data_IF_810101211128
#
_entry.id   IF_810101211128
#
_cell.length_a   1.000
_cell.length_b   1.000
_cell.length_c   1.000
_cell.angle_alpha   90.00
_cell.angle_beta   90.00
_cell.angle_gamma   90.00
#
_symmetry.space_group_name_H-M   'P 1'
#
loop_
_entity.id
_entity.type
_entity.pdbx_description
1 polymer ?
#
# COMPACT_ATOMS: atom_id res chain seq x y z
N UNK A 1 17.31 -6.49 -0.53
CA UNK A 1 16.44 -7.49 -0.21
C UNK A 1 17.19 -8.35 1.17
N UNK A 2 16.13 -8.74 1.97
CA UNK A 2 16.41 -8.95 3.28
C UNK A 2 17.01 -10.77 3.46
N UNK A 3 16.05 -11.09 2.80
CA UNK A 3 15.95 -12.92 2.44
C UNK A 3 16.91 -12.91 1.37
N UNK A 4 17.90 -14.05 2.07
CA UNK A 4 19.15 -14.95 1.24
C UNK A 4 18.70 -14.94 0.08
N UNK A 5 17.56 -16.45 -0.06
CA UNK A 5 17.68 -17.00 -1.16
C UNK A 5 16.60 -15.95 -2.10
N UNK A 6 15.52 -15.19 -1.96
CA UNK A 6 15.03 -14.03 -2.72
C UNK A 6 16.37 -13.28 -3.79
N UNK A 7 17.22 -12.86 -2.52
CA UNK A 7 18.31 -11.90 -3.00
C UNK A 7 19.44 -12.71 -4.21
N UNK A 8 19.48 -13.92 -4.18
CA UNK A 8 20.26 -14.70 -4.64
C UNK A 8 19.26 -14.63 -5.99
N UNK A 9 18.41 -15.61 -6.12
CA UNK A 9 17.35 -15.15 -7.00
C UNK A 9 17.26 -14.18 -8.05
N UNK A 10 16.80 -12.93 -7.35
CA UNK A 10 17.11 -11.42 -8.26
C UNK A 10 18.33 -11.27 -8.69
N UNK A 11 19.33 -11.63 -7.98
CA UNK A 11 20.51 -11.19 -8.57
C UNK A 11 20.56 -11.97 -10.03
N UNK A 12 20.02 -13.57 -10.26
CA UNK A 12 20.20 -14.17 -11.29
C UNK A 12 19.50 -13.42 -12.05
N UNK A 13 18.20 -13.25 -11.96
CA UNK A 13 17.22 -13.42 -12.64
C UNK A 13 17.79 -11.74 -13.27
N UNK A 14 18.29 -11.12 -12.71
CA UNK A 14 19.17 -9.93 -13.67
C UNK A 14 20.02 -9.87 -14.36
N UNK A 15 20.91 -11.04 -14.13
CA UNK A 15 21.87 -11.31 -15.10
C UNK A 15 21.33 -12.09 -16.26
N UNK A 16 20.44 -12.91 -16.53
CA UNK A 16 19.58 -13.54 -17.25
C UNK A 16 19.12 -12.60 -18.15
N UNK A 17 18.82 -11.62 -17.75
CA UNK A 17 18.26 -10.55 -18.72
C UNK A 17 19.39 -9.55 -19.28
N UNK A 18 20.58 -10.05 -19.14
CA UNK A 18 21.77 -9.19 -19.83
C UNK A 18 21.95 -8.08 -19.36
N UNK A 19 21.97 -7.70 -17.24
CA UNK A 19 22.00 -7.06 -16.90
C UNK A 19 23.63 -7.28 -16.22
N UNK A 20 24.35 -7.17 -16.91
CA UNK A 20 26.05 -7.80 -16.54
C UNK A 20 26.91 -7.60 -14.91
N UNK A 21 26.12 -6.31 -14.38
CA UNK A 21 26.59 -6.17 -13.35
C UNK A 21 25.45 -5.42 -12.28
N UNK A 22 24.46 -6.45 -11.99
CA UNK A 22 23.31 -6.29 -11.04
C UNK A 22 23.52 -5.41 -9.81
N UNK A 23 23.39 -4.25 -9.84
CA UNK A 23 23.26 -3.78 -7.97
C UNK A 23 21.91 -3.83 -7.34
N UNK A 24 22.25 -5.02 -6.50
CA UNK A 24 21.23 -5.55 -5.39
C UNK A 24 22.27 -5.54 -3.95
N UNK A 25 21.97 -4.62 -3.13
CA UNK A 25 22.35 -5.38 -1.61
C UNK A 25 21.66 -6.28 -1.12
N UNK A 26 22.53 -6.75 -0.25
CA UNK A 26 21.43 -8.33 0.68
C UNK A 26 21.53 -7.62 1.91
N UNK A 27 20.94 -7.66 3.03
CA UNK A 27 20.42 -6.42 4.21
C UNK A 27 18.75 -5.95 4.33
N UNK A 28 18.16 -5.58 4.98
CA UNK A 28 17.39 -4.69 5.96
C UNK A 28 17.78 -3.32 5.60
N UNK A 29 16.63 -2.86 4.47
CA UNK A 29 16.53 -1.71 3.80
C UNK A 29 16.16 -0.49 4.65
N UNK A 30 15.95 -0.56 6.07
CA UNK A 30 15.51 0.00 7.12
C UNK A 30 16.95 -0.03 8.03
N UNK A 31 17.98 -1.10 7.94
CA UNK A 31 18.64 -1.14 9.03
C UNK A 31 19.89 0.12 9.70
N UNK A 32 19.73 1.31 9.58
CA UNK A 32 21.06 2.24 8.59
C UNK A 32 19.64 3.72 9.07
N UNK A 33 20.03 4.79 10.13
CA UNK A 33 19.74 6.10 10.20
C UNK A 33 19.37 6.54 8.66
N UNK A 34 18.11 7.55 8.89
CA UNK A 34 18.16 8.41 7.29
C UNK A 34 18.85 9.21 7.01
N UNK A 35 20.05 9.62 8.18
CA UNK A 35 21.04 10.58 7.90
C UNK A 35 22.38 10.33 6.66
N UNK A 36 22.50 8.99 7.24
CA UNK A 36 23.50 7.95 6.29
C UNK A 36 23.72 8.45 4.84
N UNK A 37 21.81 8.52 4.68
CA UNK A 37 21.30 8.38 2.79
C UNK A 37 21.88 10.00 2.67
N UNK A 38 22.93 10.53 1.72
CA UNK A 38 23.52 11.29 1.08
C UNK A 38 22.75 11.61 -0.21
N UNK A 39 23.01 12.86 -0.92
CA UNK A 39 22.62 12.79 -1.87
C UNK A 39 23.03 11.94 -2.98
N UNK A 40 24.28 11.01 -3.26
CA UNK A 40 24.53 9.77 -3.60
C UNK A 40 23.78 8.60 -3.74
N UNK A 41 22.71 8.69 -2.88
CA UNK A 41 21.82 7.81 -2.34
C UNK A 41 20.76 7.70 -3.40
N UNK A 42 20.23 9.06 -3.65
CA UNK A 42 18.73 9.38 -3.98
C UNK A 42 18.51 9.10 -5.34
N UNK A 43 17.55 8.68 -5.70
CA UNK A 43 17.48 7.92 -7.52
C UNK A 43 16.14 9.20 -7.79
N UNK A 44 16.15 9.45 -9.34
CA UNK A 44 15.08 9.59 -9.94
C UNK A 44 13.78 8.70 -10.19
N UNK A 45 13.66 7.37 -9.80
CA UNK A 45 12.43 6.58 -10.05
C UNK A 45 12.41 5.51 -8.81
N UNK A 46 11.52 5.60 -8.19
CA UNK A 46 11.29 4.27 -7.27
C UNK A 46 10.05 3.89 -7.72
N UNK A 47 10.42 2.61 -7.56
CA UNK A 47 8.92 1.25 -8.29
C UNK A 47 9.21 0.29 -6.63
N UNK A 48 8.21 -0.27 -6.08
CA UNK A 48 8.79 -0.84 -4.62
C UNK A 48 7.27 -1.62 -4.30
N UNK A 49 6.92 -2.85 -3.99
CA UNK A 49 6.15 -3.07 -3.07
C UNK A 49 6.28 -3.68 -2.07
N UNK A 50 6.74 -3.24 -0.79
CA UNK A 50 6.85 -2.85 0.47
C UNK A 50 6.36 -4.29 1.10
N UNK A 51 6.40 -4.94 2.09
CA UNK A 51 5.73 -5.76 3.09
C UNK A 51 4.59 -5.21 3.81
N UNK A 52 3.67 -6.05 3.49
CA UNK A 52 2.33 -5.81 4.34
C UNK A 52 2.25 -6.00 5.55
N UNK A 53 2.05 -5.29 6.72
CA UNK A 53 1.84 -5.89 7.96
C UNK A 53 3.11 -6.23 8.46
N UNK A 54 4.33 -6.18 7.59
CA UNK A 54 5.88 -6.70 8.62
C UNK A 54 5.90 -5.71 9.90
N UNK A 55 6.31 -6.29 10.77
CA UNK A 55 6.74 -5.74 12.09
C UNK A 55 7.97 -5.36 12.01
N UNK A 56 8.68 -4.40 11.96
CA UNK A 56 9.98 -3.71 11.79
C UNK A 56 11.10 -4.47 13.02
N UNK A 57 12.22 -5.14 12.92
CA UNK A 57 12.89 -5.46 13.97
C UNK A 57 13.98 -5.05 14.31
N UNK A 58 15.14 -5.49 15.41
CA UNK A 58 16.21 -4.98 15.75
C UNK A 58 16.06 -3.44 16.35
N UNK A 59 15.12 -2.87 16.70
CA UNK A 59 14.66 -1.74 17.13
C UNK A 59 15.06 -0.58 15.76
N UNK A 60 15.35 -1.27 14.71
CA UNK A 60 15.39 -0.24 13.50
C UNK A 60 14.13 0.70 12.88
N UNK A 61 13.18 0.60 13.76
CA UNK A 61 12.34 2.31 13.81
C UNK A 61 13.38 3.02 14.22
N UNK A 62 14.33 3.33 15.28
CA UNK A 62 15.01 4.63 15.77
C UNK A 62 15.74 4.51 15.00
N UNK A 63 16.34 4.22 14.01
CA UNK A 63 17.11 5.31 12.29
C UNK A 63 15.98 6.18 11.94
N UNK A 64 14.55 6.05 12.23
CA UNK A 64 13.68 7.19 11.80
C UNK A 64 13.62 8.56 12.91
N UNK A 65 13.60 9.91 12.48
CA UNK A 65 12.79 10.72 13.23
C UNK A 65 11.43 10.28 14.21
N UNK A 66 12.00 10.89 15.43
CA UNK A 66 11.02 10.76 16.69
C UNK A 66 9.53 10.76 16.16
N UNK A 67 9.24 11.81 15.37
CA UNK A 67 8.10 12.13 14.73
C UNK A 67 7.42 10.73 13.57
N UNK A 68 7.97 10.05 13.40
CA UNK A 68 7.74 9.38 12.45
C UNK A 68 7.81 7.48 12.78
N UNK A 69 8.21 7.55 14.16
CA UNK A 69 8.71 6.08 15.12
C UNK A 69 7.67 5.39 14.64
N UNK A 70 7.43 4.32 13.86
CA UNK A 70 6.37 3.22 14.37
C UNK A 70 6.92 1.71 13.82
N UNK A 71 6.40 0.63 14.62
CA UNK A 71 6.59 -0.50 14.11
C UNK A 71 6.55 -1.74 12.61
N UNK A 72 5.57 -0.32 12.09
CA UNK A 72 5.00 -0.61 10.31
C UNK A 72 6.00 -0.44 9.74
N UNK A 73 6.27 -1.43 9.02
CA UNK A 73 7.70 -1.56 7.96
C UNK A 73 6.87 -0.56 7.09
N UNK A 74 5.83 -0.93 6.06
CA UNK A 74 5.20 -0.29 5.40
C UNK A 74 5.15 1.30 5.02
N UNK A 75 5.27 1.81 6.53
CA UNK A 75 4.77 3.40 6.73
C UNK A 75 6.31 3.39 7.00
N UNK A 76 7.07 3.00 7.45
CA UNK A 76 8.86 3.23 7.42
C UNK A 76 9.49 3.83 6.21
N UNK A 77 9.19 2.53 5.17
CA UNK A 77 9.47 2.33 3.83
C UNK A 77 8.93 3.77 3.01
N UNK A 78 7.42 4.06 3.04
CA UNK A 78 7.24 5.25 2.62
C UNK A 78 8.13 6.42 2.80
N UNK A 79 8.34 6.45 4.44
CA UNK A 79 9.35 7.92 4.61
C UNK A 79 10.63 7.59 4.06
N UNK A 80 11.53 6.51 3.82
CA UNK A 80 12.64 6.20 3.28
C UNK A 80 12.73 6.40 1.69
N UNK A 81 11.32 6.11 1.56
CA UNK A 81 11.18 6.28 -0.25
C UNK A 81 11.24 7.91 -0.52
N UNK A 82 10.36 8.56 0.44
CA UNK A 82 10.26 10.00 0.16
C UNK A 82 11.71 10.45 0.68
N UNK A 83 12.44 9.89 1.17
CA UNK A 83 13.95 10.73 1.55
C UNK A 83 14.50 10.48 0.56
N UNK A 84 14.91 9.30 -0.30
CA UNK A 84 15.66 8.57 -1.41
C UNK A 84 15.34 9.17 -2.72
N UNK A 85 14.03 9.83 -3.23
CA UNK A 85 13.51 10.52 -3.79
C UNK A 85 14.74 11.64 -4.00
N UNK A 86 15.31 12.14 -5.43
CA UNK A 86 15.83 13.20 -5.93
C UNK A 86 14.22 14.25 -6.31
N UNK A 87 15.17 15.65 -6.04
CA UNK A 87 13.61 16.53 -6.38
C UNK A 87 13.77 16.39 -7.66
N UNK A 88 12.20 16.47 -8.33
CA UNK A 88 11.76 16.08 -9.20
C UNK A 88 11.56 14.52 -9.81
N UNK A 89 12.20 13.88 -8.57
CA UNK A 89 11.90 12.11 -8.97
C UNK A 89 10.63 11.76 -8.88
N UNK A 90 10.50 10.35 -9.17
CA UNK A 90 8.93 9.83 -8.82
C UNK A 90 8.89 8.36 -8.19
N UNK A 91 7.60 8.20 -7.96
CA UNK A 91 7.47 6.81 -7.37
C UNK A 91 6.58 6.34 -7.76
N UNK A 92 6.12 5.00 -8.00
CA UNK A 92 5.27 4.10 -8.16
C UNK A 92 5.15 2.80 -6.93
N UNK A 93 4.13 2.68 -6.26
CA UNK A 93 4.99 2.15 -4.92
C UNK A 93 3.00 1.31 -5.14
N UNK A 94 3.60 -0.01 -4.12
CA UNK A 94 1.91 -0.49 -3.02
C UNK A 94 2.15 -0.47 -1.96
N UNK A 95 0.80 -0.22 -1.67
CA UNK A 95 0.44 0.28 0.04
C UNK A 95 -0.81 -0.34 0.61
N UNK A 96 -1.05 -1.29 1.33
CA UNK A 96 -2.34 -1.99 1.83
C UNK A 96 -3.23 -0.57 2.41
N UNK A 97 -4.41 -0.80 2.49
CA UNK A 97 -5.04 0.21 3.00
C UNK A 97 -4.84 0.86 4.57
N UNK A 98 -4.32 -0.11 5.32
CA UNK A 98 -3.56 0.17 6.36
C UNK A 98 -2.78 1.74 6.90
N UNK A 99 -2.19 1.65 5.81
CA UNK A 99 -0.90 2.59 5.09
C UNK A 99 -2.23 3.91 5.03
N UNK A 100 -2.94 3.66 4.79
CA UNK A 100 -4.15 4.91 4.01
C UNK A 100 -4.63 5.78 5.13
N UNK A 101 -4.87 5.45 6.53
CA UNK A 101 -5.59 5.40 7.32
C UNK A 101 -5.01 5.63 8.76
N UNK A 102 -5.44 5.84 9.90
CA UNK A 102 -5.42 6.31 10.89
C UNK A 102 -4.97 7.14 11.62
N UNK A 103 -4.43 7.20 12.79
CA UNK A 103 -4.14 8.41 13.67
C UNK A 103 -2.93 8.42 13.88
N UNK A 104 -2.29 9.78 15.13
CA UNK A 104 -0.91 9.50 14.90
C UNK A 104 0.20 9.40 14.28
N UNK A 105 1.24 9.01 14.21
CA UNK A 105 2.27 8.62 13.72
C UNK A 105 1.53 8.64 12.21
N UNK A 106 0.97 8.08 11.54
CA UNK A 106 0.44 6.99 10.52
C UNK A 106 -0.22 8.79 9.87
N UNK A 107 -0.99 8.98 10.63
CA UNK A 107 -1.44 10.68 10.28
C UNK A 107 -0.19 11.10 9.96
N UNK A 108 0.58 11.61 10.64
CA UNK A 108 2.02 12.49 10.03
C UNK A 108 2.79 12.15 9.32
N UNK A 109 2.88 10.31 8.94
CA UNK A 109 3.71 10.08 7.15
C UNK A 109 2.79 10.36 6.33
N UNK A 110 1.43 10.42 6.38
CA UNK A 110 0.97 10.85 5.08
C UNK A 110 1.02 12.31 4.89
N UNK A 111 0.49 12.92 6.24
CA UNK A 111 1.26 14.55 5.91
C UNK A 111 2.37 14.81 5.55
N UNK A 112 3.43 14.02 5.84
CA UNK A 112 4.88 14.57 5.01
C UNK A 112 4.73 13.62 3.76
N UNK A 113 4.22 13.07 3.46
CA UNK A 113 4.14 12.57 1.93
C UNK A 113 3.57 13.52 1.30
N UNK A 114 2.40 14.57 1.78
CA UNK A 114 1.31 15.35 0.68
C UNK A 114 2.45 16.64 0.71
N UNK A 115 2.56 16.81 1.83
CA UNK A 115 3.66 18.23 1.59
C UNK A 115 4.82 18.28 1.16
N UNK A 116 5.65 16.98 1.01
CA UNK A 116 7.07 17.15 0.43
C UNK A 116 6.66 16.04 -0.69
N UNK A 117 5.91 15.52 -1.19
CA UNK A 117 5.82 15.11 -2.66
C UNK A 117 4.20 15.35 -3.28
N UNK A 118 4.13 15.73 -4.49
CA UNK A 118 2.66 15.36 -4.96
C UNK A 118 2.11 14.11 -5.49
N UNK A 119 1.21 13.69 -5.01
CA UNK A 119 0.67 12.20 -4.56
C UNK A 119 -0.55 12.62 -5.51
N UNK A 120 -0.15 12.62 -6.82
CA UNK A 120 -1.31 12.88 -7.91
C UNK A 120 -2.29 11.82 -8.12
N UNK A 121 -1.95 10.83 -7.95
CA UNK A 121 -2.85 9.46 -8.07
C UNK A 121 -2.71 8.62 -7.50
N UNK A 122 -3.85 7.72 -6.84
CA UNK A 122 -3.99 6.46 -6.04
C UNK A 122 -4.87 5.53 -7.12
N UNK A 123 -4.42 4.68 -7.66
CA UNK A 123 -5.46 3.37 -7.89
C UNK A 123 -5.68 1.78 -6.96
N UNK A 124 -6.74 2.10 -6.56
CA UNK A 124 -7.25 0.98 -5.89
C UNK A 124 -7.57 -0.23 -6.78
N UNK A 125 -7.16 -0.95 -6.10
CA UNK A 125 -7.41 -2.32 -6.61
C UNK A 125 -8.22 -3.80 -5.78
N UNK A 126 -8.84 -4.33 -6.66
CA UNK A 126 -9.35 -5.45 -5.80
C UNK A 126 -8.88 -6.19 -4.54
N UNK A 127 -9.27 -6.39 -3.75
CA UNK A 127 -8.60 -7.18 -2.55
C UNK A 127 -8.01 -8.93 -3.15
N UNK A 128 -8.70 -9.32 -4.19
CA UNK A 128 -8.11 -10.65 -5.08
C UNK A 128 -6.76 -10.61 -5.54
N UNK A 129 -6.21 -9.60 -5.82
CA UNK A 129 -5.00 -9.35 -6.50
C UNK A 129 -4.24 -10.04 -6.14
N UNK A 130 -3.41 -9.83 -4.55
CA UNK A 130 -2.38 -10.28 -4.03
C UNK A 130 -2.81 -12.14 -3.31
N UNK A 131 -4.09 -12.38 -3.49
CA UNK A 131 -4.72 -13.86 -2.97
C UNK A 131 -3.76 -14.79 -3.45
N UNK A 132 -3.42 -15.92 -2.65
CA UNK A 132 -3.74 -16.00 -1.79
C UNK A 132 -2.81 -16.02 -0.46
N UNK A 133 -1.82 -14.92 -0.70
CA UNK A 133 -0.63 -14.09 -0.05
C UNK A 133 -1.14 -13.51 1.06
N UNK A 134 -2.27 -12.54 0.27
CA UNK A 134 -3.25 -11.69 1.25
C UNK A 134 -4.37 -11.25 0.50
N UNK A 135 -4.82 -10.40 1.76
CA UNK A 135 -6.21 -10.58 2.08
C UNK A 135 -6.73 -9.50 2.04
N UNK A 136 -6.02 -8.09 2.42
CA UNK A 136 -6.35 -6.88 2.36
C UNK A 136 -6.17 -6.14 0.80
N UNK A 137 -7.04 -4.99 1.14
CA UNK A 137 -7.17 -3.84 -0.28
C UNK A 137 -6.00 -3.77 -0.25
N UNK A 138 -5.50 -3.09 -1.27
CA UNK A 138 -4.20 -2.80 -1.28
C UNK A 138 -4.29 -1.92 -2.68
N UNK A 139 -3.80 -0.64 -2.65
CA UNK A 139 -3.51 0.50 -3.28
C UNK A 139 -1.99 0.69 -4.43
N UNK A 140 -2.56 1.06 -5.64
CA UNK A 140 -1.09 1.90 -6.34
C UNK A 140 -1.12 3.52 -5.77
N UNK A 141 0.15 4.17 -5.04
CA UNK A 141 0.53 4.92 -5.03
C UNK A 141 1.65 6.35 -6.36
N UNK A 142 0.82 6.83 -6.55
CA UNK A 142 2.18 7.98 -7.76
C UNK A 142 1.97 9.03 -7.33
N UNK A 143 3.44 9.19 -7.19
CA UNK A 143 3.88 10.67 -6.50
C UNK A 143 5.17 11.27 -7.26
N UNK A 144 5.38 12.26 -7.23
CA UNK A 144 6.23 12.87 -7.67
C UNK A 144 7.12 13.97 -6.55
N UNK A 145 8.33 13.87 -6.12
CA UNK A 145 9.27 14.84 -5.18
C UNK A 145 8.98 16.26 -5.05
N UNK A 146 8.77 17.18 -4.47
CA UNK A 146 9.63 18.37 -4.53
C UNK A 146 8.42 19.41 -4.66
N UNK A 147 7.11 19.06 -4.87
CA UNK A 147 5.87 19.95 -4.94
C UNK A 147 4.64 19.31 -3.86
N UNK A 148 4.11 19.88 -3.32
CA UNK A 148 3.29 19.52 -2.29
C UNK A 148 1.94 18.96 -2.73
N UNK A 149 1.07 17.83 -2.79
CA UNK A 149 -0.49 17.55 -3.39
C UNK A 149 -0.96 18.69 -3.09
N UNK A 150 -1.88 18.67 -4.02
CA UNK A 150 -2.82 20.03 -4.65
C UNK A 150 -4.23 18.68 -4.39
N UNK A 151 -4.13 17.89 -5.59
CA UNK A 151 -5.06 17.19 -5.77
C UNK A 151 -4.97 15.86 -6.27
N UNK A 152 -5.90 14.88 -5.46
CA UNK A 152 -5.30 13.85 -5.52
C UNK A 152 -6.20 13.14 -6.68
N UNK A 153 -6.02 12.32 -7.81
CA UNK A 153 -6.86 11.61 -8.37
C UNK A 153 -7.17 9.38 -8.04
N UNK A 154 -8.77 9.83 -7.59
CA UNK A 154 -8.73 8.18 -7.17
C UNK A 154 -8.88 7.67 -8.64
N UNK A 155 -8.62 6.10 -8.86
CA UNK A 155 -9.21 5.43 -10.14
C UNK A 155 -9.45 4.14 -9.20
N UNK A 156 -10.30 3.54 -9.35
CA UNK A 156 -10.91 1.78 -8.97
C UNK A 156 -10.89 1.04 -9.87
N UNK A 157 -10.02 -0.03 -10.30
CA UNK A 157 -9.43 -1.19 -10.78
C UNK A 157 -10.39 -2.06 -11.05
N UNK A 158 -11.17 -1.80 -12.05
CA UNK A 158 -12.56 -3.21 -12.23
C UNK A 158 -11.86 -4.32 -12.62
N UNK A 159 -12.43 -5.56 -12.14
CA UNK A 159 -11.95 -6.88 -13.02
C UNK A 159 -12.77 -6.85 -14.20
N UNK A 160 -12.79 -7.83 -14.90
CA UNK A 160 -13.35 -8.17 -16.21
C UNK A 160 -14.74 -8.80 -16.03
N UNK A 161 -15.74 -8.42 -16.66
CA UNK A 161 -16.86 -9.00 -16.47
C UNK A 161 -17.05 -10.72 -16.08
N UNK A 162 -17.86 -11.15 -14.95
CA UNK A 162 -17.83 -12.95 -14.72
C UNK A 162 -16.96 -12.54 -13.82
N UNK A 163 -16.16 -12.11 -13.21
CA UNK A 163 -14.98 -11.88 -12.66
C UNK A 163 -15.52 -11.89 -11.21
N UNK A 164 -15.70 -12.97 -10.18
CA UNK A 164 -15.63 -12.72 -8.70
C UNK A 164 -14.16 -12.15 -7.88
N UNK A 165 -13.50 -12.85 -8.86
CA UNK A 165 -12.13 -12.43 -7.74
C UNK A 165 -10.80 -12.83 -7.77
N UNK A 166 -10.06 -12.31 -8.50
CA UNK A 166 -8.78 -13.49 -8.75
C UNK A 166 -8.46 -14.48 -8.12
N UNK A 167 -7.47 -14.87 -8.82
CA UNK A 167 -6.79 -16.40 -7.47
C UNK A 167 -5.80 -16.48 -8.71
N UNK A 168 -5.48 -17.80 -8.18
CA UNK A 168 -4.06 -18.60 -8.67
C UNK A 168 -4.85 -18.83 -10.39
N UNK A 169 -5.03 -19.56 -10.93
CA UNK A 169 -5.91 -19.57 -12.89
C UNK A 169 -5.94 -18.39 -12.98
N UNK A 170 -6.45 -17.48 -12.60
CA UNK A 170 -7.23 -16.24 -12.47
C UNK A 170 -6.48 -15.31 -12.65
N UNK A 171 -5.09 -14.92 -12.49
CA UNK A 171 -4.13 -13.70 -12.08
C UNK A 171 -4.83 -12.69 -12.89
N UNK A 172 -4.57 -11.39 -12.30
CA UNK A 172 -4.35 -10.09 -12.91
C UNK A 172 -3.58 -9.73 -14.15
N UNK A 173 -3.97 -9.57 -15.60
CA UNK A 173 -3.37 -9.50 -16.20
C UNK A 173 -3.09 -8.00 -17.20
N UNK A 174 -1.78 -7.84 -17.71
CA UNK A 174 -1.64 -6.52 -17.91
C UNK A 174 -2.50 -5.96 -18.79
N UNK A 175 -3.32 -6.21 -19.84
CA UNK A 175 -4.33 -6.24 -20.48
C UNK A 175 -5.48 -5.23 -19.71
N UNK A 176 -5.70 -5.66 -18.77
CA UNK A 176 -6.81 -5.13 -17.25
C UNK A 176 -6.11 -3.29 -17.49
N UNK A 177 -5.15 -3.43 -17.06
CA UNK A 177 -4.53 -1.66 -17.06
C UNK A 177 -4.59 -0.69 -18.10
N UNK A 178 -5.27 -1.71 -19.63
CA UNK A 178 -5.35 -0.70 -20.46
C UNK A 178 -6.11 0.97 -20.32
N UNK A 179 -7.24 0.64 -20.03
CA UNK A 179 -8.55 1.82 -19.57
C UNK A 179 -7.63 2.19 -18.63
N UNK A 180 -6.69 2.03 -17.53
CA UNK A 180 -6.25 3.06 -16.91
C UNK A 180 -5.14 4.04 -17.82
N UNK A 181 -4.36 3.01 -18.48
CA UNK A 181 -3.32 3.56 -19.30
C UNK A 181 -3.87 4.73 -20.61
N UNK A 182 -5.09 4.72 -21.13
CA UNK A 182 -5.77 5.40 -22.12
C UNK A 182 -6.12 6.55 -21.19
N UNK A 183 -6.86 6.43 -19.62
CA UNK A 183 -7.54 7.86 -18.98
C UNK A 183 -6.23 8.48 -18.34
N UNK A 184 -4.86 8.13 -18.52
CA UNK A 184 -3.59 8.74 -17.39
C UNK A 184 -3.67 9.91 -17.99
N UNK A 185 -3.33 10.35 -19.31
CA UNK A 185 -2.95 11.68 -20.01
C UNK A 185 -3.84 12.18 -20.62
N UNK A 186 -5.56 11.91 -19.47
CA UNK A 186 -6.47 12.61 -20.41
C UNK A 186 -7.33 12.36 -19.54
N UNK A 187 -7.19 12.40 -17.86
CA UNK A 187 -8.11 12.22 -16.64
C UNK A 187 -9.48 13.06 -17.25
N UNK A 188 -10.27 12.05 -16.82
CA UNK A 188 -11.74 12.91 -16.73
C UNK A 188 -12.24 11.96 -15.05
N UNK A 189 -13.49 12.75 -14.62
CA UNK A 189 -14.21 11.70 -13.90
C UNK A 189 -15.18 10.90 -14.42
N UNK A 190 -15.40 9.61 -13.69
CA UNK A 190 -16.34 8.81 -14.33
C UNK A 190 -17.11 8.16 -13.03
N UNK A 191 -17.60 7.21 -12.96
CA UNK A 191 -17.85 6.33 -12.23
C UNK A 191 -16.76 5.44 -11.62
N UNK A 192 -15.68 5.66 -12.07
CA UNK A 192 -14.46 4.75 -11.14
C UNK A 192 -13.58 5.90 -11.13
N UNK A 193 -13.46 6.75 -11.27
CA UNK A 193 -12.10 7.88 -11.71
C UNK A 193 -12.60 9.13 -10.95
N UNK A 194 -12.23 10.30 -9.34
CA UNK A 194 -12.66 10.84 -9.34
C UNK A 194 -11.47 11.63 -9.04
N UNK A 195 -11.92 13.14 -8.63
CA UNK A 195 -11.07 13.71 -8.24
C UNK A 195 -11.21 14.81 -6.60
N UNK A 196 -9.75 14.70 -5.74
CA UNK A 196 -10.07 14.93 -4.69
C UNK A 196 -9.51 16.47 -4.05
N UNK A 197 -9.62 17.45 -3.57
CA UNK A 197 -8.94 18.49 -3.42
C UNK A 197 -7.95 18.47 -1.78
N UNK A 198 -7.04 19.05 -2.02
CA UNK A 198 -5.89 18.63 -0.76
C UNK A 198 -6.54 19.32 0.52
N UNK A 199 -7.65 20.22 0.24
CA UNK A 199 -8.57 20.97 1.83
C UNK A 199 -9.66 19.57 2.54
N UNK A 200 -10.02 18.65 1.04
CA UNK A 200 -11.03 17.58 2.28
C UNK A 200 -10.31 16.73 2.61
N UNK A 201 -8.76 16.73 2.38
CA UNK A 201 -7.58 15.14 3.11
C UNK A 201 -7.21 16.29 4.20
N UNK A 202 -6.89 17.30 4.31
CA UNK A 202 -6.65 17.89 5.54
C UNK A 202 -7.93 17.92 6.58
N UNK A 203 -9.04 18.60 6.06
CA UNK A 203 -10.32 18.26 7.02
C UNK A 203 -10.07 16.65 7.45
N UNK A 204 -10.17 16.19 7.20
CA UNK A 204 -10.25 14.79 7.29
C UNK A 204 -9.11 14.04 7.72
N UNK A 205 -8.13 14.97 8.55
CA UNK A 205 -6.63 14.41 9.25
C UNK A 205 -5.94 13.21 8.39
N UNK A 206 -5.84 14.30 6.89
CA UNK A 206 -4.93 13.12 6.30
C UNK A 206 -5.38 11.64 5.58
N UNK A 207 -6.66 11.60 5.87
CA UNK A 207 -7.49 9.67 5.67
C UNK A 207 -6.95 10.17 4.29
N UNK A 208 -6.79 9.02 3.42
CA UNK A 208 -6.16 9.12 1.72
C UNK A 208 -7.24 7.78 1.44
N UNK A 209 -8.42 6.87 2.35
CA UNK A 209 -9.16 6.08 2.03
C UNK A 209 -10.48 7.14 1.57
N UNK A 210 -10.60 7.41 0.37
CA UNK A 210 -11.59 7.54 0.27
C UNK A 210 -12.57 7.23 -0.94
N UNK A 211 -13.30 7.04 -0.66
CA UNK A 211 -14.75 5.75 -1.11
C UNK A 211 -15.15 6.41 -2.70
N UNK A 212 -15.74 6.16 -3.20
CA UNK A 212 -16.03 6.30 -4.49
C UNK A 212 -17.61 7.02 -4.14
N UNK A 213 -17.62 8.42 -4.78
CA UNK A 213 -19.00 8.67 -4.24
C UNK A 213 -19.95 8.74 -5.50
N UNK A 214 -19.44 7.86 -6.27
CA UNK A 214 -20.99 7.45 -7.47
C UNK A 214 -21.25 6.16 -6.89
N UNK A 215 -21.17 5.42 -6.24
CA UNK A 215 -21.35 4.33 -5.47
C UNK A 215 -21.65 4.62 -4.12
N UNK A 216 -22.81 4.60 -3.28
CA UNK A 216 -22.80 4.63 -1.91
C UNK A 216 -22.79 2.92 -1.40
N UNK A 217 -22.33 2.89 -0.53
CA UNK A 217 -21.81 1.86 0.41
C UNK A 217 -23.59 1.39 0.72
N UNK A 218 -24.07 0.24 0.30
CA UNK A 218 -24.94 -0.39 0.78
C UNK A 218 -24.06 -0.93 2.69
N UNK A 219 -24.43 0.47 3.65
CA UNK A 219 -23.84 0.28 4.72
C UNK A 219 -25.68 -1.27 4.99
N UNK A 220 -24.48 -2.09 5.10
CA UNK A 220 -25.43 -3.40 5.73
C UNK A 220 -25.34 -2.67 7.25
N UNK A 221 -26.80 -2.08 7.62
CA UNK A 221 -27.09 -1.72 9.07
C UNK A 221 -27.77 -2.91 9.55
N UNK A 222 -26.55 -3.80 10.47
CA UNK A 222 -27.49 -4.65 11.29
C UNK A 222 -28.43 -4.28 12.45
N UNK A 223 -29.43 -4.82 12.29
CA UNK A 223 -30.25 -4.26 13.36
C UNK A 223 -29.45 -5.32 14.59
N UNK A 224 -30.36 -4.74 16.08
CA UNK A 224 -29.67 -4.96 17.19
C UNK A 224 -29.76 -6.54 17.47
N UNK A 225 -30.93 -7.20 16.80
CA UNK A 225 -31.10 -9.05 16.59
C UNK A 225 -30.52 -9.92 16.03
N UNK A 226 -29.78 -9.15 14.77
CA UNK A 226 -29.07 -9.79 13.63
C UNK A 226 -27.56 -9.36 14.44
N UNK A 227 -27.51 -8.72 14.99
CA UNK A 227 -25.55 -8.41 15.94
C UNK A 227 -25.44 -9.44 16.52
N UNK A 228 -26.87 -9.87 17.70
CA UNK A 228 -26.70 -10.30 18.35
C UNK A 228 -26.74 -12.16 18.05
N UNK A 229 -27.34 -12.38 17.03
CA UNK A 229 -27.14 -13.52 16.57
C UNK A 229 -25.56 -14.15 15.87
N UNK A 230 -25.29 -12.88 14.88
CA UNK A 230 -23.84 -12.85 14.04
C UNK A 230 -22.60 -13.01 15.90
N UNK A 231 -23.15 -12.59 16.83
CA UNK A 231 -22.23 -12.88 17.97
C UNK A 231 -22.39 -14.12 18.94
N UNK A 232 -24.02 -14.63 18.52
CA UNK A 232 -23.70 -16.14 18.96
C UNK A 232 -23.48 -17.24 18.60
N UNK A 233 -23.45 -16.77 17.30
CA UNK A 233 -22.28 -17.67 16.02
C UNK A 233 -21.25 -17.93 16.20
N UNK A 234 -20.58 -16.37 16.45
CA UNK A 234 -19.45 -16.42 17.13
C UNK A 234 -18.89 -17.21 18.16
N UNK A 235 -19.59 -16.86 19.33
CA UNK A 235 -19.14 -17.94 20.62
C UNK A 235 -19.33 -19.29 20.53
N UNK A 236 -20.34 -19.74 19.71
CA UNK A 236 -20.70 -21.31 19.24
C UNK A 236 -19.30 -21.65 18.97
N UNK A 237 -18.82 -20.74 18.07
CA UNK A 237 -17.49 -21.23 17.34
C UNK A 237 -16.16 -21.54 17.78
N UNK A 238 -16.26 -20.64 18.65
CA UNK A 238 -15.54 -20.44 19.74
C UNK A 238 -15.25 -21.14 20.54
N UNK A 239 -16.46 -21.95 21.00
CA UNK A 239 -16.76 -22.89 22.03
C UNK A 239 -16.16 -24.34 20.96
N UNK A 240 -16.45 -24.59 20.01
CA UNK A 240 -16.73 -25.70 19.22
C UNK A 240 -14.66 -26.05 19.39
N UNK A 241 -13.94 -24.90 18.74
CA UNK A 241 -12.42 -24.68 19.07
C UNK A 241 -11.48 -25.18 19.77
N UNK A 242 -12.55 -24.24 21.27
CA UNK A 242 -11.78 -24.72 22.52
C UNK A 242 -12.18 -26.48 23.27
N UNK A 243 -13.56 -27.18 22.29
CA UNK A 243 -13.76 -28.19 22.95
C UNK A 243 -12.31 -29.03 22.16
N UNK A 244 -12.27 -28.38 20.96
CA UNK A 244 -11.67 -29.21 20.14
C UNK A 244 -9.75 -29.25 20.32
N UNK A 245 -9.69 -28.20 20.76
CA UNK A 245 -8.16 -28.12 21.88
C UNK A 245 -7.90 -28.91 22.84
N UNK A 246 -9.03 -29.10 23.74
CA UNK A 246 -9.30 -30.35 25.03
C UNK A 246 -9.07 -31.58 24.35
N UNK A 247 -9.77 -31.87 23.32
CA UNK A 247 -9.77 -32.97 22.84
C UNK A 247 -8.24 -33.33 22.51
N UNK A 248 -7.30 -32.42 21.76
CA UNK A 248 -5.80 -33.10 21.72
C UNK A 248 -4.88 -32.72 22.50
N UNK A 249 -5.50 -32.71 23.74
CA UNK A 249 -4.17 -32.78 24.83
C UNK A 249 -4.81 -33.95 25.44
#
# INVERSE_FOLDING_TARGET
>A
EYKPLPYLLATTNLILHDIEIPNIKFGDALDQPLSNFTEKHRVNVILANPPFGGIVANNNETNFPQTYRTKESADLFLILMIHLLKQDGRAGIVLPDGSLTGDGVKQRIRQKLLEDCNLHTIIRLPNSVFQPYASVATNLLFFDKGKPTKDIWYYEHRMPEGYKAYNKTRPIQVKEFEPITKWWNKRKESDIAWKVNIKTIIERGYDLDIKNPTKPEEEKEYNSAELMDMLSKSFEKSNSLLTQIKEAL
#
